data_IF_888539148351
#
_entry.id   IF_888539148351
#
_cell.length_a   1.000
_cell.length_b   1.000
_cell.length_c   1.000
_cell.angle_alpha   90.00
_cell.angle_beta   90.00
_cell.angle_gamma   90.00
#
_symmetry.space_group_name_H-M   'P 1'
#
loop_
_entity.id
_entity.type
_entity.pdbx_description
1 polymer ?
#
# COMPACT_ATOMS: atom_id res chain seq x y z
N UNK A 1 1.96 -22.88 3.21
CA UNK A 1 1.51 -21.05 3.46
C UNK A 1 1.69 -20.91 1.92
N UNK A 2 0.21 -19.69 1.64
CA UNK A 2 -0.05 -19.60 0.72
C UNK A 2 0.80 -17.93 0.12
N UNK A 3 0.91 -17.05 -1.13
CA UNK A 3 1.51 -15.66 -1.14
C UNK A 3 0.04 -15.15 -0.90
N UNK A 4 0.07 -14.21 -0.03
CA UNK A 4 -0.71 -13.15 0.55
C UNK A 4 -0.11 -11.79 -0.69
N UNK A 5 -1.55 -11.48 -1.15
CA UNK A 5 -1.34 -10.50 -2.12
C UNK A 5 -1.28 -9.05 -1.25
N UNK A 6 -0.68 -8.10 -1.68
CA UNK A 6 -0.56 -6.25 -0.64
C UNK A 6 -1.35 -5.49 -1.91
N UNK A 7 -2.68 -5.56 -1.37
CA UNK A 7 -3.51 -4.39 -2.59
C UNK A 7 -4.60 -3.79 -2.10
N UNK A 8 -4.99 -3.62 -0.83
CA UNK A 8 -5.72 -3.09 0.42
C UNK A 8 -5.91 -1.51 -0.51
N UNK A 9 -7.09 -0.92 -0.71
CA UNK A 9 -6.98 0.42 -0.48
C UNK A 9 -7.42 0.70 0.97
N UNK A 10 -7.85 2.41 1.07
CA UNK A 10 -8.01 3.14 2.30
C UNK A 10 -7.88 2.74 3.46
N UNK A 11 -6.07 1.91 3.51
CA UNK A 11 -5.27 1.12 4.59
C UNK A 11 -4.73 2.35 5.27
N UNK A 12 -4.09 2.80 6.69
CA UNK A 12 -2.68 2.91 6.72
C UNK A 12 -1.43 2.63 6.05
N UNK A 13 -0.36 3.39 5.72
CA UNK A 13 0.63 3.50 4.95
C UNK A 13 1.41 2.32 5.91
N UNK A 14 2.02 1.36 5.71
CA UNK A 14 2.86 0.63 5.83
C UNK A 14 4.25 0.52 4.85
N UNK A 15 5.20 1.40 5.73
CA UNK A 15 6.59 0.90 4.89
C UNK A 15 7.27 0.03 4.22
N UNK A 16 6.52 -1.21 5.90
CA UNK A 16 6.93 -2.56 5.49
C UNK A 16 6.41 -3.21 4.54
N UNK A 17 5.19 -2.59 4.24
CA UNK A 17 4.21 -3.36 2.94
C UNK A 17 4.27 -2.51 1.74
N UNK A 18 4.43 -1.15 1.91
CA UNK A 18 4.00 -0.42 0.70
C UNK A 18 5.29 0.90 0.54
N UNK A 19 5.56 1.29 -0.60
CA UNK A 19 6.50 1.92 -1.51
C UNK A 19 5.13 2.80 -1.71
N UNK A 20 5.11 4.34 -1.09
CA UNK A 20 4.92 5.28 -1.48
C UNK A 20 5.70 6.04 -2.61
N UNK A 21 5.02 6.33 -4.36
CA UNK A 21 5.45 6.78 -5.77
C UNK A 21 4.93 7.75 -6.14
N UNK A 22 4.03 8.23 -4.94
CA UNK A 22 3.04 9.22 -5.16
C UNK A 22 2.49 9.54 -3.78
N UNK A 23 2.03 11.12 -3.64
CA UNK A 23 1.50 11.40 -2.47
C UNK A 23 0.52 12.55 -3.25
N UNK A 24 -1.34 12.86 -2.94
CA UNK A 24 -1.93 13.79 -3.29
C UNK A 24 -2.81 13.99 -2.44
N UNK A 25 -3.18 15.12 -2.27
CA UNK A 25 -4.47 15.60 -1.52
C UNK A 25 -5.90 15.09 -1.86
N UNK A 26 -6.51 14.27 -0.50
CA UNK A 26 -8.08 13.84 -1.13
C UNK A 26 -8.82 14.20 0.27
N UNK A 27 -10.04 14.49 -0.03
CA UNK A 27 -10.98 14.77 0.55
C UNK A 27 -11.69 13.49 0.73
N UNK A 28 -11.65 12.37 0.28
CA UNK A 28 -12.19 11.32 0.53
C UNK A 28 -11.41 9.94 1.38
N UNK A 29 -10.38 9.80 1.45
CA UNK A 29 -9.02 9.06 1.70
C UNK A 29 -8.38 10.03 3.12
N UNK A 30 -8.28 9.62 3.81
CA UNK A 30 -7.67 10.06 5.01
C UNK A 30 -6.65 10.25 4.89
N UNK A 31 -5.70 11.42 5.56
CA UNK A 31 -4.42 11.32 5.42
C UNK A 31 -4.08 10.30 6.08
N UNK A 32 -2.45 9.85 5.39
CA UNK A 32 -1.72 9.05 5.24
C UNK A 32 -2.60 7.52 5.42
N UNK A 33 -3.31 7.61 4.69
CA UNK A 33 -3.91 5.88 3.75
C UNK A 33 -3.79 6.27 2.44
N UNK A 34 -3.80 5.35 2.09
CA UNK A 34 -3.65 5.02 0.00
C UNK A 34 -4.75 4.89 -0.57
N UNK A 35 -4.59 5.57 -0.91
CA UNK A 35 -5.27 6.23 -2.24
C UNK A 35 -5.40 5.10 -3.61
N UNK A 36 -4.76 4.78 -4.54
CA UNK A 36 -4.35 3.88 -5.04
C UNK A 36 -3.26 2.83 -4.76
N UNK A 37 -3.57 1.92 -5.22
CA UNK A 37 -1.96 0.88 -5.49
C UNK A 37 -2.00 0.55 -6.89
N UNK A 38 -0.65 0.92 -7.42
CA UNK A 38 -0.38 0.78 -9.06
C UNK A 38 0.11 -0.19 -9.13
N UNK A 39 0.64 -0.83 -8.29
CA UNK A 39 1.28 -2.37 -8.58
C UNK A 39 0.95 -3.15 -6.78
N UNK A 40 0.80 -4.11 -7.17
CA UNK A 40 0.32 -5.40 -5.93
C UNK A 40 1.58 -5.47 -5.26
N UNK A 41 1.87 -5.38 -4.09
CA UNK A 41 2.95 -6.38 -3.51
C UNK A 41 2.34 -7.81 -3.14
N UNK A 42 3.76 -8.67 -2.62
CA UNK A 42 3.22 -10.10 -2.65
C UNK A 42 3.82 -10.02 -1.22
N UNK A 43 3.45 -11.01 -0.10
CA UNK A 43 4.40 -11.64 0.85
C UNK A 43 4.19 -13.14 0.79
N UNK A 44 4.81 -13.42 2.04
CA UNK A 44 4.35 -15.08 2.02
C UNK A 44 5.21 -14.90 4.14
N UNK A 45 4.00 -15.29 4.73
CA UNK A 45 4.28 -14.93 6.20
C UNK A 45 4.20 -13.21 6.59
N UNK A 46 5.38 -12.90 7.21
CA UNK A 46 5.55 -11.97 7.52
C UNK A 46 6.83 -11.42 7.20
N UNK A 47 7.32 -12.26 5.61
CA UNK A 47 8.70 -11.73 4.67
C UNK A 47 7.81 -10.79 3.61
N UNK A 48 8.34 -9.85 3.47
CA UNK A 48 7.22 -9.01 1.97
C UNK A 48 8.64 -9.49 0.75
N UNK A 49 7.98 -10.14 0.13
CA UNK A 49 8.47 -10.48 -1.11
C UNK A 49 8.94 -9.38 -2.45
N UNK A 50 7.75 -8.20 -2.49
CA UNK A 50 7.79 -7.07 -3.45
C UNK A 50 6.73 -6.09 -2.25
N UNK A 51 7.14 -4.96 -2.07
CA UNK A 51 6.46 -4.19 -1.65
C UNK A 51 5.21 -3.62 -2.82
N UNK A 52 3.77 -3.51 -2.34
CA UNK A 52 2.88 -2.79 -3.00
C UNK A 52 3.46 -1.21 -3.09
N UNK A 53 3.32 -0.60 -4.80
CA UNK A 53 3.41 1.14 -5.15
C UNK A 53 2.01 1.62 -5.14
N UNK A 54 2.01 2.41 -4.17
CA UNK A 54 0.85 2.92 -4.11
C UNK A 54 1.24 4.52 -3.65
N UNK A 55 -0.24 4.98 -4.25
CA UNK A 55 -0.27 6.33 -3.84
C UNK A 55 -0.92 6.86 -2.46
N UNK A 56 -0.67 7.64 -1.97
CA UNK A 56 -0.76 8.61 -0.79
C UNK A 56 -1.26 9.88 -0.01
N UNK A 57 -2.51 9.53 0.40
CA UNK A 57 -3.27 10.66 0.82
C UNK A 57 -2.15 11.97 1.89
N UNK A 58 -2.35 12.59 1.00
CA UNK A 58 -1.47 14.07 2.35
C UNK A 58 -2.64 15.19 2.71
#
# INVERSE_FOLDING_TARGET
MGVEVIDEKEVPFDPNLHEAIASEESDEVEEGHIIDVFQSGYRIGERVIRPARVRVAR
#
